data_IF_296768492042
#
_entry.id   IF_296768492042
#
_cell.length_a   1.000
_cell.length_b   1.000
_cell.length_c   1.000
_cell.angle_alpha   90.00
_cell.angle_beta   90.00
_cell.angle_gamma   90.00
#
_symmetry.space_group_name_H-M   'P 1'
#
loop_
_entity.id
_entity.type
_entity.pdbx_description
1 polymer ?
#
# COMPACT_ATOMS: atom_id res chain seq x y z
N UNK A 1 11.85 7.81 -0.15
CA UNK A 1 12.20 7.01 -1.41
C UNK A 1 10.39 6.89 -1.68
N UNK A 2 9.87 6.84 -3.19
CA UNK A 2 8.56 5.94 -3.31
C UNK A 2 8.48 4.84 -3.21
N UNK A 3 7.59 4.59 -2.45
CA UNK A 3 6.64 3.42 -1.57
C UNK A 3 5.41 3.22 -2.14
N UNK A 4 4.73 2.28 -2.74
CA UNK A 4 3.46 2.25 -3.45
C UNK A 4 2.63 0.92 -1.91
N UNK A 5 1.95 1.34 -1.65
CA UNK A 5 0.29 0.58 -1.30
C UNK A 5 -0.37 0.12 -1.80
N UNK A 6 -1.30 -1.44 -2.15
CA UNK A 6 -2.22 -1.32 -3.08
C UNK A 6 -3.32 -1.10 -1.73
N UNK A 7 -4.62 -1.01 -2.67
CA UNK A 7 -5.88 -0.39 -2.31
C UNK A 7 -7.09 -0.90 -2.52
N UNK A 8 -8.06 -1.53 -1.79
CA UNK A 8 -8.85 -1.08 -2.55
C UNK A 8 -9.56 0.15 -2.44
N UNK A 9 -10.22 0.68 -3.89
CA UNK A 9 -10.60 1.98 -4.43
C UNK A 9 -11.32 2.64 -3.50
N UNK A 10 -12.78 1.55 -2.92
CA UNK A 10 -13.60 2.05 -2.06
C UNK A 10 -13.26 2.31 -0.25
N UNK A 11 -11.92 1.45 0.27
CA UNK A 11 -11.22 1.64 1.46
C UNK A 11 -10.29 3.47 1.35
N UNK A 12 -9.89 3.64 0.03
CA UNK A 12 -9.17 4.63 -0.50
C UNK A 12 -9.91 6.17 -0.26
N UNK A 13 -11.29 5.59 -1.00
CA UNK A 13 -12.34 7.23 -0.88
C UNK A 13 -13.62 6.96 0.04
N UNK A 14 -12.92 6.25 1.19
CA UNK A 14 -13.57 6.14 3.06
C UNK A 14 -12.43 7.03 3.19
N UNK A 15 -11.38 6.87 3.39
CA UNK A 15 -9.85 7.43 4.06
C UNK A 15 -10.05 8.75 3.74
N UNK A 16 -9.96 9.23 2.31
CA UNK A 16 -10.41 10.78 2.10
C UNK A 16 -11.12 11.51 2.48
N UNK A 17 -12.41 11.13 3.26
CA UNK A 17 -13.58 11.57 3.40
C UNK A 17 -12.95 11.42 5.27
N UNK A 18 -12.01 10.49 5.31
CA UNK A 18 -12.34 10.39 7.31
C UNK A 18 -11.28 11.21 7.63
N UNK A 19 -10.12 11.79 6.55
CA UNK A 19 -8.90 11.85 6.63
C UNK A 19 -7.78 11.11 7.32
N UNK A 20 -8.15 10.04 7.16
CA UNK A 20 -6.95 8.77 8.22
C UNK A 20 -7.74 7.20 6.88
N UNK A 21 -6.31 6.31 6.90
CA UNK A 21 -6.26 4.92 6.48
C UNK A 21 -5.45 4.27 7.42
N UNK A 22 -6.37 3.32 7.51
CA UNK A 22 -6.08 2.08 8.57
C UNK A 22 -6.33 0.60 7.95
N UNK A 23 -5.85 0.22 6.57
CA UNK A 23 -6.19 -1.14 5.80
C UNK A 23 -4.87 -1.19 5.85
N UNK A 24 -4.64 -2.42 5.90
CA UNK A 24 -3.38 -2.94 6.23
C UNK A 24 -2.65 -4.07 4.96
N UNK A 25 -3.82 -4.61 4.42
CA UNK A 25 -3.31 -5.51 3.44
C UNK A 25 -4.60 -5.73 3.01
N UNK A 26 -4.41 -6.70 1.99
CA UNK A 26 -5.90 -7.15 1.62
C UNK A 26 -7.05 -7.57 2.87
N UNK A 27 -6.17 -8.01 3.47
CA UNK A 27 -7.28 -8.79 4.65
C UNK A 27 -7.23 -8.84 5.91
N UNK A 28 -6.04 -7.25 6.61
CA UNK A 28 -6.26 -6.99 7.69
C UNK A 28 -6.13 -5.74 8.01
N UNK A 29 -6.52 -5.14 8.73
CA UNK A 29 -6.24 -3.63 9.08
C UNK A 29 -5.07 -3.50 10.13
N UNK A 30 -5.00 -2.16 9.93
CA UNK A 30 -3.56 -1.56 11.11
C UNK A 30 -3.59 -2.06 12.42
N UNK A 31 -4.93 -2.23 12.52
CA UNK A 31 -5.28 -2.55 14.05
C UNK A 31 -4.81 -3.89 14.34
N UNK A 32 -4.74 -4.75 13.41
CA UNK A 32 -4.58 -6.35 13.58
C UNK A 32 -3.04 -6.37 13.19
N UNK A 33 -2.84 -5.70 12.49
CA UNK A 33 -0.95 -6.28 12.45
C UNK A 33 -0.03 -5.32 12.70
N UNK A 34 -0.54 -4.15 13.05
CA UNK A 34 0.40 -2.77 13.83
C UNK A 34 0.79 -2.20 12.84
N UNK A 35 1.41 -2.69 11.86
CA UNK A 35 1.55 -1.28 10.67
C UNK A 35 0.73 -2.07 9.10
N UNK A 36 0.89 -0.71 8.18
CA UNK A 36 0.84 -1.46 6.31
C UNK A 36 1.36 -1.36 6.03
N UNK A 37 1.70 -2.45 5.43
CA UNK A 37 2.22 -2.94 3.82
C UNK A 37 2.18 -2.17 3.16
N UNK A 38 4.02 -2.11 2.67
CA UNK A 38 4.33 -1.19 1.60
C UNK A 38 4.90 -2.20 0.64
N UNK A 39 5.05 -1.82 -0.77
CA UNK A 39 5.98 -2.39 -1.57
C UNK A 39 7.07 -1.23 -2.22
N UNK A 40 8.17 -1.73 -2.60
CA UNK A 40 9.08 -0.47 -3.51
C UNK A 40 8.73 -0.93 -5.45
N UNK A 41 8.33 -0.26 -5.86
CA UNK A 41 8.38 -0.19 -7.34
C UNK A 41 8.73 -1.96 -8.46
N UNK A 42 10.27 -2.43 -7.31
CA UNK A 42 10.42 -3.85 -8.22
C UNK A 42 9.41 -4.57 -7.68
N UNK A 43 8.86 -4.24 -6.15
CA UNK A 43 8.33 -5.34 -5.30
C UNK A 43 6.51 -5.91 -5.96
N UNK A 44 6.47 -4.53 -6.14
CA UNK A 44 4.72 -4.21 -6.41
C UNK A 44 4.17 -5.03 -7.29
N UNK A 45 4.26 -6.00 -8.39
CA UNK A 45 3.93 -6.90 -9.35
C UNK A 45 3.38 -8.35 -8.26
N UNK A 46 5.04 -8.75 -7.82
CA UNK A 46 4.66 -9.84 -7.04
C UNK A 46 4.10 -9.72 -6.23
N UNK A 47 3.84 -8.62 -5.31
CA UNK A 47 2.68 -8.33 -4.06
C UNK A 47 1.51 -8.56 -4.41
N UNK A 48 1.55 -8.04 -5.78
CA UNK A 48 0.10 -7.68 -6.00
C UNK A 48 -0.80 -8.88 -6.52
N UNK A 49 0.36 -10.03 -7.40
CA UNK A 49 -0.13 -11.67 -8.25
C UNK A 49 -0.16 -12.32 -6.94
N UNK A 50 0.49 -11.90 -5.39
CA UNK A 50 0.26 -13.11 -4.25
C UNK A 50 -1.07 -12.80 -3.54
N UNK A 51 -1.57 -11.38 -3.44
CA UNK A 51 -2.55 -10.82 -2.11
C UNK A 51 -3.86 -10.00 -2.95
N UNK A 52 -3.68 -9.91 -4.17
CA UNK A 52 -4.60 -9.14 -4.77
C UNK A 52 -5.49 -9.96 -6.03
N UNK A 53 -4.63 -10.78 -6.23
CA UNK A 53 -5.07 -11.94 -7.79
C UNK A 53 -6.41 -11.76 -7.77
N UNK A 54 -7.17 -12.24 -6.50
CA UNK A 54 -8.11 -12.97 -6.59
C UNK A 54 -9.29 -11.57 -6.31
N UNK A 55 -9.32 -10.61 -5.92
CA UNK A 55 -9.78 -9.49 -5.92
C UNK A 55 -10.71 -8.75 -6.86
N UNK A 56 -12.11 -8.69 -6.99
CA UNK A 56 -12.35 -8.51 -8.24
C UNK A 56 -12.97 -7.06 -8.05
N UNK A 57 -12.72 -6.82 -6.62
CA UNK A 57 -12.97 -4.95 -6.36
C UNK A 57 -12.12 -3.84 -7.09
N UNK A 58 -12.43 -2.71 -7.18
CA UNK A 58 -11.63 -1.99 -8.08
C UNK A 58 -10.49 -1.56 -6.91
N UNK A 59 -8.79 -1.80 -7.45
CA UNK A 59 -7.98 -1.29 -6.85
C UNK A 59 -7.60 -0.39 -7.52
N UNK A 60 -6.37 0.28 -6.67
CA UNK A 60 -5.63 1.52 -6.65
C UNK A 60 -4.23 1.12 -6.40
N UNK A 61 -3.69 1.99 -6.81
CA UNK A 61 -2.36 2.41 -6.24
C UNK A 61 -1.57 3.30 -5.34
N UNK A 62 -1.58 3.34 -4.07
CA UNK A 62 -1.29 4.64 -2.97
C UNK A 62 0.44 4.84 -3.40
N UNK A 63 0.83 5.76 -4.17
CA UNK A 63 2.19 6.55 -4.21
C UNK A 63 2.58 7.50 -3.22
N UNK A 64 3.45 7.00 -2.20
CA UNK A 64 3.81 8.35 -1.35
C UNK A 64 5.95 7.84 -1.03
N UNK A 65 5.81 8.87 -0.34
CA UNK A 65 7.61 8.94 -0.20
C UNK A 65 7.66 8.63 1.38
N UNK A 66 8.79 7.91 1.55
CA UNK A 66 8.70 7.22 3.13
C UNK A 66 9.22 8.22 3.94
N UNK A 67 10.32 9.27 3.34
CA UNK A 67 10.87 10.11 3.94
C UNK A 67 9.84 11.23 4.46
N UNK A 68 8.82 12.07 3.66
CA UNK A 68 8.06 12.57 3.87
C UNK A 68 7.11 12.01 4.74
N UNK A 69 6.86 10.41 5.23
CA UNK A 69 5.97 9.83 5.89
C UNK A 69 6.73 10.24 7.38
N UNK A 70 8.07 9.75 7.04
CA UNK A 70 8.69 9.64 8.87
C UNK A 70 9.26 11.37 8.97
N UNK A 71 9.31 11.69 8.48
CA UNK A 71 9.26 13.77 8.65
C UNK A 71 8.16 14.30 9.31
N UNK A 72 7.14 13.52 9.01
CA UNK A 72 5.89 13.51 9.62
C UNK A 72 5.56 13.11 10.83
N UNK A 73 6.42 12.05 11.91
CA UNK A 73 6.69 12.00 12.69
C UNK A 73 6.31 9.76 12.70
N UNK A 74 5.67 9.51 11.82
CA UNK A 74 5.16 8.25 11.29
C UNK A 74 6.47 7.35 10.89
N UNK A 75 6.78 6.08 11.93
CA UNK A 75 8.18 5.20 11.05
C UNK A 75 7.74 4.61 9.91
N UNK A 76 8.80 4.75 8.99
CA UNK A 76 8.78 3.80 7.73
C UNK A 76 10.00 2.49 8.25
N UNK A 77 9.81 1.35 8.06
CA UNK A 77 10.61 0.53 8.73
C UNK A 77 11.41 -0.66 7.38
N UNK A 78 11.70 -0.65 6.80
CA UNK A 78 12.20 -1.16 5.33
C UNK A 78 12.63 -3.15 6.24
N UNK A 79 11.85 -4.43 6.55
CA UNK A 79 11.90 -5.10 7.32
C UNK A 79 12.32 -6.25 6.08
N UNK A 80 13.00 -7.42 6.30
CA UNK A 80 13.34 -8.56 5.97
C UNK A 80 11.83 -9.38 5.75
N UNK A 81 11.58 -9.91 4.87
CA UNK A 81 10.50 -10.67 4.21
C UNK A 81 11.25 -12.36 4.01
N UNK A 82 10.21 -13.66 4.09
CA UNK A 82 10.63 -14.85 4.12
C UNK A 82 11.32 -14.73 2.44
N UNK A 83 11.31 -13.96 1.57
CA UNK A 83 12.00 -14.16 0.14
C UNK A 83 13.25 -13.78 0.30
N UNK A 84 14.14 -12.77 1.21
CA UNK A 84 15.18 -11.80 1.29
C UNK A 84 15.20 -10.82 0.68
N UNK A 85 14.05 -10.24 0.66
CA UNK A 85 13.97 -9.03 0.37
C UNK A 85 13.53 -8.36 1.29
N UNK A 86 13.46 -7.13 1.44
CA UNK A 86 12.99 -5.80 2.28
C UNK A 86 11.85 -4.74 2.11
N UNK A 87 10.87 -4.78 2.62
CA UNK A 87 9.87 -4.46 2.79
C UNK A 87 9.29 -3.53 3.99
N UNK A 88 9.00 -2.23 2.59
CA UNK A 88 8.69 -0.83 3.65
C UNK A 88 6.75 -1.33 4.69
N UNK A 89 7.63 -1.26 5.60
CA UNK A 89 6.01 -1.09 6.62
C UNK A 89 5.97 0.12 7.49
N UNK A 90 4.80 0.78 7.46
CA UNK A 90 4.47 2.39 7.51
C UNK A 90 3.63 1.65 9.41
N UNK A 91 4.14 2.17 10.31
CA UNK A 91 3.93 1.79 11.76
C UNK A 91 2.98 3.06 12.07
N UNK A 92 1.69 3.00 11.68
CA UNK A 92 0.11 3.79 12.04
C UNK A 92 -0.01 4.14 10.53
N UNK A 93 -1.47 5.15 11.03
CA UNK A 93 -2.48 5.79 10.20
C UNK A 93 -1.40 6.43 9.20
N UNK A 94 -1.58 5.98 7.70
CA UNK A 94 -1.59 6.78 6.37
C UNK A 94 -2.39 8.33 6.82
N UNK A 95 -1.89 9.50 6.22
CA UNK A 95 -2.82 10.47 6.32
C UNK A 95 -3.17 10.73 4.71
N UNK A 96 -3.77 11.04 4.10
CA UNK A 96 -4.39 10.95 2.80
C UNK A 96 -3.62 12.10 1.91
N UNK A 97 -2.91 13.10 2.90
CA UNK A 97 -2.23 14.48 2.54
C UNK A 97 -0.83 13.86 2.35
N UNK A 98 -0.66 12.46 2.71
CA UNK A 98 0.74 11.88 2.78
C UNK A 98 0.78 11.44 0.89
N UNK A 99 0.22 11.08 0.37
CA UNK A 99 -0.49 10.24 -0.72
C UNK A 99 0.00 11.50 -1.58
N UNK A 100 1.12 11.09 -2.56
CA UNK A 100 1.47 12.04 -3.80
C UNK A 100 0.63 12.00 -5.08
N UNK A 101 0.04 10.95 -4.78
CA UNK A 101 -0.26 10.02 -6.33
C UNK A 101 -1.02 9.21 -6.21
N UNK A 102 -2.65 8.62 -6.97
CA UNK A 102 -3.41 7.44 -6.51
C UNK A 102 -4.10 6.72 -7.47
N UNK A 103 -3.39 6.24 -8.38
CA UNK A 103 -3.48 5.14 -9.31
C UNK A 103 -4.67 4.15 -9.64
N UNK A 104 -5.78 4.04 -10.64
CA UNK A 104 -6.33 3.17 -10.44
C UNK A 104 -5.78 1.76 -11.26
N UNK A 105 -6.07 0.39 -10.60
CA UNK A 105 -5.17 -0.47 -10.80
C UNK A 105 -5.66 -1.87 -10.92
N UNK A 106 -5.36 -2.66 -11.90
CA UNK A 106 -5.72 -3.98 -12.81
C UNK A 106 -5.41 -4.97 -12.79
N UNK A 107 -5.04 -6.22 -13.39
CA UNK A 107 -4.58 -7.28 -14.15
C UNK A 107 -5.08 -6.74 -15.51
N UNK A 108 -3.93 -6.98 -16.69
CA UNK A 108 -4.21 -6.95 -17.64
C UNK A 108 -4.82 -8.36 -18.23
N UNK A 109 -5.18 -8.08 -19.63
CA UNK A 109 -5.48 -9.47 -20.48
C UNK A 109 -4.28 -10.19 -20.09
N UNK A 110 -2.72 -9.99 -19.84
CA UNK A 110 -1.82 -11.15 -20.08
C UNK A 110 -1.57 -11.42 -18.58
N UNK A 111 -2.10 -10.86 -17.09
CA UNK A 111 -2.12 -11.18 -16.12
C UNK A 111 -1.22 -10.74 -15.44
N UNK A 112 -0.55 -9.21 -15.85
CA UNK A 112 0.52 -8.47 -15.44
C UNK A 112 -0.19 -7.19 -14.91
N UNK A 113 0.23 -7.06 -13.46
CA UNK A 113 -0.31 -5.72 -12.33
C UNK A 113 -0.08 -4.32 -13.54
N UNK A 114 -1.14 -3.69 -13.79
CA UNK A 114 -0.93 -2.57 -14.28
C UNK A 114 -2.12 -1.28 -13.38
N UNK A 115 -0.66 -0.04 -13.47
CA UNK A 115 -1.14 1.08 -12.42
C UNK A 115 -1.23 2.68 -13.06
#
# INVERSE_FOLDING_TARGET
MQIFHIARAADWQAAKMAGTYTVSSSTATLAEEGFIHASTAAQLEATAGRFYRDIHEPLVVLIMDDQQITAAGTAVVHEEAGNGERYPHIFGPVDPAWVLDARPAHFDETGHFVF
#
